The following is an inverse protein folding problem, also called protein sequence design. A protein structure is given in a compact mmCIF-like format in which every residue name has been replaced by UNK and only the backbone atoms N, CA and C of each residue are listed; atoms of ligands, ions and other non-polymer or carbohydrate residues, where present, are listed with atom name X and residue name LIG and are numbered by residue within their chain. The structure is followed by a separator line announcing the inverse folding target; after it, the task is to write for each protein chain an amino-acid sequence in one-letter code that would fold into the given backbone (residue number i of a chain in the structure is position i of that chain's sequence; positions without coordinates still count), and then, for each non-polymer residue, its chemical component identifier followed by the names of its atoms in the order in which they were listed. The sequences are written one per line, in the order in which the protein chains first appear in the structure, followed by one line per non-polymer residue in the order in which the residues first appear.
data_IF_750857026827
#
_entry.id   IF_750857026827
#
_cell.length_a   1.000
_cell.length_b   1.000
_cell.length_c   1.000
_cell.angle_alpha   90.00
_cell.angle_beta   90.00
_cell.angle_gamma   90.00
#
_symmetry.space_group_name_H-M   'P 1'
#
loop_
_entity.id
_entity.type
_entity.pdbx_description
1 polymer ?
#
# COMPACT_ATOMS: atom_id res chain seq x y z
N UNK A 1 32.04 -26.93 -41.27
CA UNK A 1 30.66 -27.44 -40.53
C UNK A 1 31.19 -28.43 -39.36
N UNK A 2 31.26 -27.69 -38.00
CA UNK A 2 31.15 -28.03 -36.99
C UNK A 2 29.90 -28.37 -36.50
N UNK A 3 29.22 -29.72 -36.82
CA UNK A 3 27.88 -29.98 -35.84
C UNK A 3 27.64 -29.78 -34.58
N UNK A 4 26.73 -28.63 -34.19
CA UNK A 4 26.52 -28.37 -32.84
C UNK A 4 25.77 -30.22 -32.25
N UNK A 5 26.74 -30.69 -31.01
CA UNK A 5 26.79 -31.48 -30.51
C UNK A 5 25.08 -31.50 -30.29
N UNK A 6 24.58 -32.67 -30.40
CA UNK A 6 22.64 -33.30 -30.19
C UNK A 6 23.10 -33.11 -29.00
N UNK A 7 21.37 -32.41 -28.33
CA UNK A 7 21.51 -32.42 -26.93
C UNK A 7 20.92 -33.69 -26.27
N UNK A 8 21.45 -34.10 -25.62
CA UNK A 8 21.02 -35.98 -25.34
C UNK A 8 19.74 -35.82 -24.60
N UNK A 9 18.43 -36.11 -25.23
CA UNK A 9 17.22 -36.47 -24.59
C UNK A 9 17.37 -37.44 -23.47
N UNK A 10 17.32 -36.69 -22.53
CA UNK A 10 16.83 -37.28 -21.34
C UNK A 10 17.75 -37.53 -20.39
N UNK A 11 18.58 -36.75 -19.77
CA UNK A 11 18.73 -36.41 -18.36
C UNK A 11 17.91 -36.98 -17.59
N UNK A 12 17.15 -37.82 -17.02
CA UNK A 12 15.96 -38.31 -15.67
C UNK A 12 16.63 -37.34 -14.40
N UNK A 13 16.66 -36.40 -14.07
CA UNK A 13 16.34 -35.46 -12.94
C UNK A 13 15.68 -36.86 -12.07
N UNK A 14 15.64 -37.19 -10.98
CA UNK A 14 15.10 -37.65 -9.81
C UNK A 14 14.45 -36.44 -9.46
N UNK A 15 13.13 -35.26 -9.63
CA UNK A 15 12.67 -34.54 -8.65
C UNK A 15 11.74 -34.83 -8.14
N UNK A 16 12.15 -34.44 -7.16
CA UNK A 16 11.82 -35.56 -5.68
C UNK A 16 10.12 -34.07 -5.79
N UNK A 17 9.01 -34.67 -5.63
CA UNK A 17 7.76 -33.37 -5.33
C UNK A 17 8.07 -32.86 -4.09
N UNK A 18 7.68 -31.65 -4.13
CA UNK A 18 7.91 -30.68 -3.19
C UNK A 18 6.99 -31.07 -1.98
N UNK A 19 7.59 -30.72 -0.89
CA UNK A 19 6.76 -31.13 0.64
C UNK A 19 5.47 -30.49 0.60
N UNK A 20 4.29 -30.63 0.82
CA UNK A 20 3.23 -29.89 0.84
C UNK A 20 3.22 -29.40 2.18
N UNK A 21 2.73 -28.24 2.19
CA UNK A 21 2.32 -27.18 3.74
C UNK A 21 1.44 -28.28 4.51
N UNK A 22 2.01 -28.85 5.97
CA UNK A 22 1.57 -30.11 6.65
C UNK A 22 1.02 -29.25 7.40
N UNK A 23 -0.30 -30.27 8.26
CA UNK A 23 -1.30 -29.78 9.60
C UNK A 23 -0.40 -28.76 10.38
N UNK A 24 0.65 -29.27 10.83
CA UNK A 24 1.51 -28.18 11.89
C UNK A 24 1.21 -26.95 11.51
N UNK A 25 1.92 -26.40 10.10
CA UNK A 25 1.95 -25.54 9.72
C UNK A 25 0.55 -24.83 10.02
N UNK A 26 -0.61 -24.92 9.52
CA UNK A 26 -1.77 -24.79 9.71
C UNK A 26 -2.48 -24.74 11.19
N UNK A 27 -2.16 -25.30 12.00
CA UNK A 27 -2.53 -25.47 13.29
C UNK A 27 -1.42 -24.45 14.06
N UNK A 28 -0.60 -23.80 14.08
CA UNK A 28 0.59 -22.96 14.60
C UNK A 28 -0.39 -21.33 14.09
N UNK A 29 -0.49 -21.45 12.70
CA UNK A 29 -1.59 -19.98 12.34
C UNK A 29 -2.88 -20.11 13.08
N UNK A 30 -3.70 -21.32 13.21
CA UNK A 30 -5.02 -20.98 13.68
C UNK A 30 -4.46 -20.84 15.48
N UNK A 31 -3.83 -21.91 16.35
CA UNK A 31 -3.69 -21.53 17.34
C UNK A 31 -2.39 -19.83 17.83
N UNK A 32 -2.51 -19.02 17.00
CA UNK A 32 -2.30 -17.84 16.79
C UNK A 32 -0.80 -17.37 17.41
N UNK A 33 -0.02 -18.74 17.09
CA UNK A 33 1.44 -18.71 17.59
C UNK A 33 2.61 -17.71 16.04
N UNK A 34 1.76 -17.30 15.22
CA UNK A 34 2.27 -16.41 14.26
C UNK A 34 1.95 -14.96 14.99
N UNK A 35 3.46 -14.56 14.70
CA UNK A 35 2.75 -12.84 15.09
C UNK A 35 2.65 -11.83 14.02
N UNK A 36 2.57 -10.83 14.18
CA UNK A 36 2.05 -9.82 12.86
C UNK A 36 3.34 -9.42 12.22
N UNK A 37 4.20 -9.41 12.71
CA UNK A 37 5.57 -9.05 12.05
C UNK A 37 6.17 -10.33 11.08
N UNK A 38 5.83 -12.15 11.71
CA UNK A 38 5.66 -12.95 10.76
C UNK A 38 4.75 -12.97 9.38
N UNK A 39 3.20 -12.32 9.73
CA UNK A 39 2.82 -12.63 8.76
C UNK A 39 3.07 -11.32 7.89
N UNK A 40 3.76 -10.67 7.88
CA UNK A 40 4.26 -9.12 7.39
C UNK A 40 5.38 -9.98 6.30
N UNK A 41 6.39 -10.91 7.03
CA UNK A 41 7.43 -11.71 6.30
C UNK A 41 6.52 -12.51 5.16
N UNK A 42 5.74 -13.72 5.53
CA UNK A 42 5.08 -14.43 5.20
C UNK A 42 4.26 -13.25 3.40
N UNK A 43 3.57 -12.48 3.42
CA UNK A 43 2.94 -11.41 2.64
C UNK A 43 3.90 -11.26 1.87
N UNK A 44 5.29 -10.68 2.05
CA UNK A 44 6.62 -9.98 1.91
C UNK A 44 7.10 -11.07 0.56
N UNK A 45 6.94 -12.62 1.18
CA UNK A 45 7.58 -13.57 0.56
C UNK A 45 6.38 -14.45 -0.75
N UNK A 46 5.63 -14.04 0.00
CA UNK A 46 4.35 -14.27 -0.92
C UNK A 46 4.36 -13.30 -2.59
N UNK A 47 4.76 -12.05 -1.88
CA UNK A 47 5.40 -11.78 -3.45
C UNK A 47 6.15 -11.74 -4.29
N UNK A 48 7.19 -12.01 -3.75
CA UNK A 48 8.23 -12.22 -3.71
C UNK A 48 8.50 -13.65 -4.83
N UNK A 49 7.59 -14.84 -4.05
CA UNK A 49 7.67 -16.10 -5.31
C UNK A 49 6.52 -15.81 -6.35
N UNK A 50 5.10 -14.58 -6.14
CA UNK A 50 4.45 -14.07 -7.45
C UNK A 50 5.16 -13.37 -8.47
N UNK A 51 6.27 -12.83 -8.03
CA UNK A 51 7.23 -11.94 -9.39
C UNK A 51 8.32 -13.34 -9.79
N UNK A 52 8.44 -14.16 -9.15
CA UNK A 52 9.51 -15.54 -9.58
C UNK A 52 8.69 -16.26 -10.58
N UNK A 53 7.66 -16.62 -10.07
CA UNK A 53 6.24 -17.38 -10.95
C UNK A 53 6.63 -16.74 -12.17
N UNK A 54 5.97 -15.58 -12.41
CA UNK A 54 5.99 -14.81 -13.43
C UNK A 54 7.09 -14.45 -14.32
N UNK A 55 8.12 -14.53 -13.82
CA UNK A 55 9.36 -14.23 -14.60
C UNK A 55 9.72 -15.62 -15.14
N UNK A 56 9.23 -16.67 -14.41
CA UNK A 56 9.87 -18.41 -15.19
C UNK A 56 8.99 -18.32 -16.34
N UNK A 57 7.16 -17.94 -15.84
CA UNK A 57 6.27 -17.89 -17.04
C UNK A 57 6.98 -17.11 -18.29
N UNK A 58 7.43 -15.78 -17.95
CA UNK A 58 8.16 -15.45 -19.46
C UNK A 58 8.89 -16.48 -20.30
N UNK A 59 9.68 -16.74 -19.08
CA UNK A 59 10.99 -17.48 -19.71
C UNK A 59 10.68 -18.61 -20.32
N UNK A 60 9.51 -19.55 -20.00
CA UNK A 60 8.74 -20.93 -20.78
C UNK A 60 8.16 -19.93 -22.63
N UNK A 61 7.71 -18.88 -21.95
CA UNK A 61 7.18 -18.60 -23.30
C UNK A 61 8.11 -18.01 -23.94
N UNK A 62 9.04 -17.51 -24.13
CA UNK A 62 10.62 -17.07 -24.65
C UNK A 62 11.32 -18.37 -25.51
N UNK A 63 10.96 -19.42 -24.34
CA UNK A 63 11.65 -20.89 -25.31
C UNK A 63 10.81 -21.31 -26.15
N UNK A 64 9.42 -21.09 -25.95
CA UNK A 64 8.67 -21.59 -26.68
C UNK A 64 8.33 -20.63 -28.41
N UNK A 65 8.63 -19.17 -28.08
CA UNK A 65 8.83 -18.48 -28.99
C UNK A 65 10.19 -18.91 -30.07
N UNK A 66 10.87 -19.63 -29.30
CA UNK A 66 12.27 -20.10 -30.16
C UNK A 66 12.14 -21.85 -30.67
N UNK A 67 10.20 -22.19 -30.39
CA UNK A 67 10.76 -23.53 -30.07
C UNK A 67 11.94 -24.57 -29.72
N UNK A 68 12.01 -24.37 -28.48
CA UNK A 68 12.92 -25.01 -27.91
C UNK A 68 11.66 -25.36 -26.53
N UNK A 69 11.90 -26.69 -26.22
CA UNK A 69 11.18 -27.05 -25.02
C UNK A 69 11.87 -27.31 -23.74
N UNK A 70 11.85 -27.38 -22.62
CA UNK A 70 12.58 -27.67 -21.08
C UNK A 70 11.94 -28.13 -20.47
N UNK A 71 11.97 -29.35 -20.13
CA UNK A 71 11.37 -30.12 -18.62
C UNK A 71 11.90 -29.53 -17.57
N UNK A 72 12.96 -28.97 -16.91
CA UNK A 72 13.53 -28.68 -16.20
C UNK A 72 12.61 -27.17 -15.72
N UNK A 73 12.65 -26.23 -16.66
CA UNK A 73 12.51 -25.00 -16.29
C UNK A 73 10.32 -25.03 -16.45
N UNK A 74 10.54 -26.05 -16.85
CA UNK A 74 8.53 -26.26 -16.71
C UNK A 74 8.96 -27.01 -15.34
N UNK A 75 9.01 -28.13 -14.96
CA UNK A 75 9.11 -28.63 -13.28
C UNK A 75 9.13 -27.21 -12.67
N UNK A 76 10.28 -26.47 -12.60
CA UNK A 76 10.43 -25.20 -12.08
C UNK A 76 9.29 -24.31 -11.86
N UNK A 77 8.78 -24.28 -12.83
CA UNK A 77 7.62 -22.73 -13.46
C UNK A 77 6.65 -23.56 -11.78
N UNK A 78 6.26 -25.09 -12.24
CA UNK A 78 5.41 -25.75 -11.58
C UNK A 78 5.31 -25.58 -9.90
N UNK A 79 6.77 -25.92 -9.72
CA UNK A 79 7.53 -25.84 -8.57
C UNK A 79 7.35 -24.10 -7.49
N UNK A 80 7.28 -23.33 -8.43
CA UNK A 80 6.90 -22.08 -7.97
C UNK A 80 5.37 -21.67 -8.11
N UNK A 81 4.59 -21.71 -8.91
CA UNK A 81 3.11 -21.75 -8.90
C UNK A 81 2.99 -22.45 -7.51
N UNK A 82 3.38 -23.62 -7.00
CA UNK A 82 2.51 -24.66 -6.10
C UNK A 82 3.33 -23.72 -4.89
N UNK A 83 4.28 -23.55 -4.48
CA UNK A 83 5.08 -22.68 -3.83
C UNK A 83 4.31 -21.73 -3.61
N UNK A 84 3.70 -20.54 -4.32
CA UNK A 84 2.71 -19.66 -4.19
C UNK A 84 1.46 -19.52 -3.60
N UNK A 85 1.02 -20.68 -4.35
CA UNK A 85 -0.27 -21.50 -3.99
C UNK A 85 -0.87 -21.77 -2.36
N UNK A 86 0.80 -22.64 -1.76
CA UNK A 86 0.65 -23.01 -0.51
C UNK A 86 0.63 -21.83 0.43
N UNK A 87 1.60 -20.72 -0.23
CA UNK A 87 1.76 -19.33 0.94
C UNK A 87 0.21 -19.08 1.28
N UNK A 88 -0.38 -18.51 -0.39
CA UNK A 88 -1.86 -18.15 -0.15
C UNK A 88 -2.64 -18.93 0.51
N UNK A 89 -2.98 -19.92 0.67
CA UNK A 89 -3.45 -20.80 1.91
C UNK A 89 -3.53 -20.31 3.35
N UNK A 90 -1.77 -20.63 3.41
CA UNK A 90 -1.52 -20.59 4.69
C UNK A 90 -1.76 -18.87 5.50
N UNK A 91 -1.66 -17.93 4.71
CA UNK A 91 -2.44 -16.58 4.62
C UNK A 91 -3.91 -16.38 4.97
N UNK A 92 -4.86 -17.22 3.96
CA UNK A 92 -5.93 -17.76 4.19
C UNK A 92 -6.61 -18.16 5.49
N UNK A 93 -6.24 -18.89 5.67
CA UNK A 93 -6.15 -19.67 7.41
C UNK A 93 -5.74 -18.70 8.17
N UNK A 94 -5.27 -17.93 8.78
CA UNK A 94 -4.66 -16.45 9.28
C UNK A 94 -5.82 -15.63 9.25
N UNK A 95 -6.01 -15.23 8.05
CA UNK A 95 -7.39 -14.45 8.01
C UNK A 95 -8.77 -14.72 8.08
N UNK A 96 -9.13 -15.86 7.73
CA UNK A 96 -10.56 -16.62 7.80
C UNK A 96 -10.23 -16.81 9.53
N UNK A 97 -9.53 -17.09 10.00
CA UNK A 97 -9.32 -17.03 11.67
C UNK A 97 -9.74 -16.21 12.23
N UNK A 98 -9.85 -14.84 11.43
CA UNK A 98 -9.98 -14.03 12.91
C UNK A 98 -11.42 -12.90 11.86
N UNK A 99 -12.43 -12.76 12.67
CA UNK A 99 -13.70 -12.29 12.27
C UNK A 99 -13.37 -10.94 11.65
N UNK A 100 -11.82 -10.17 11.45
CA UNK A 100 -11.75 -8.90 10.74
C UNK A 100 -11.25 -8.93 9.48
N UNK A 101 -10.53 -10.67 9.27
CA UNK A 101 -10.33 -11.45 8.21
C UNK A 101 -11.72 -11.38 6.99
N UNK A 102 -12.64 -12.32 8.22
CA UNK A 102 -13.80 -12.52 7.35
C UNK A 102 -14.76 -11.77 6.90
N UNK A 103 -14.75 -10.42 7.53
CA UNK A 103 -15.52 -9.18 6.75
C UNK A 103 -14.54 -8.85 5.66
N UNK A 104 -13.19 -8.62 5.78
CA UNK A 104 -12.05 -8.04 4.66
C UNK A 104 -12.57 -9.47 3.79
N UNK A 105 -12.69 -10.63 3.22
CA UNK A 105 -12.54 -11.49 2.68
C UNK A 105 -14.39 -11.49 2.00
N UNK A 106 -15.22 -11.52 2.74
CA UNK A 106 -16.36 -10.99 2.20
C UNK A 106 -16.46 -9.91 1.06
N UNK A 107 -15.78 -8.82 0.78
CA UNK A 107 -15.47 -7.81 0.31
C UNK A 107 -14.92 -7.77 -1.25
N UNK A 108 -16.13 -8.04 -2.29
CA UNK A 108 -15.55 -8.54 -3.93
C UNK A 108 -14.37 -7.79 -4.42
N UNK A 109 -13.27 -8.68 -4.62
CA UNK A 109 -11.76 -8.04 -4.94
C UNK A 109 -10.53 -8.40 -3.94
N UNK A 110 -11.50 -7.90 -2.49
CA UNK A 110 -10.27 -8.37 -0.90
C UNK A 110 -10.03 -9.64 -1.04
N UNK A 111 -9.06 -9.74 -1.12
CA UNK A 111 -8.36 -11.80 -1.07
C UNK A 111 -7.77 -11.41 -0.14
N UNK A 112 -7.30 -12.86 0.66
CA UNK A 112 -6.34 -13.52 1.59
C UNK A 112 -5.21 -12.33 1.64
N UNK A 113 -4.63 -12.14 0.61
CA UNK A 113 -3.38 -11.92 0.69
C UNK A 113 -3.65 -10.08 1.12
N UNK A 114 -4.19 -9.37 0.39
CA UNK A 114 -4.70 -8.22 1.31
C UNK A 114 -5.02 -7.92 2.07
N UNK A 115 -5.96 -9.14 2.79
CA UNK A 115 -6.74 -9.00 3.98
C UNK A 115 -5.38 -8.95 4.79
N UNK A 116 -4.26 -9.90 5.19
CA UNK A 116 -3.68 -10.12 5.42
C UNK A 116 -2.82 -9.26 5.95
N UNK A 117 -1.89 -8.82 4.30
CA UNK A 117 -1.67 -7.54 4.34
C UNK A 117 -1.78 -6.02 5.11
N UNK A 118 -3.21 -6.10 5.29
CA UNK A 118 -3.91 -4.60 6.11
C UNK A 118 -4.13 -5.11 7.58
N UNK A 119 -3.91 -6.51 7.97
CA UNK A 119 -4.15 -7.11 9.31
C UNK A 119 -3.04 -7.07 10.24
N UNK A 120 -1.71 -6.98 9.10
CA UNK A 120 -0.14 -6.92 9.78
C UNK A 120 0.18 -5.75 9.71
N UNK A 121 -0.39 -5.07 8.76
CA UNK A 121 0.61 -3.62 8.99
C UNK A 121 -0.36 -2.78 10.07
N UNK A 122 -1.72 -2.49 9.94
CA UNK A 122 -2.23 -1.76 10.73
C UNK A 122 -2.45 -2.46 11.97
N UNK A 123 -1.93 -1.53 13.23
CA UNK A 123 -1.88 -1.54 14.68
C UNK A 123 -3.32 -0.89 14.89
N UNK A 124 -4.49 -1.55 15.17
CA UNK A 124 -5.98 -0.28 15.27
C UNK A 124 -5.53 -0.28 16.78
N UNK A 125 -4.56 -0.28 17.95
CA UNK A 125 -4.25 -0.11 19.22
C UNK A 125 -3.44 1.90 19.00
N UNK A 126 -2.68 1.69 17.97
CA UNK A 126 -2.03 2.71 17.46
C UNK A 126 -2.77 4.18 16.62
N UNK A 127 -4.23 3.36 16.45
CA UNK A 127 -4.81 4.51 15.09
C UNK A 127 -5.99 4.79 15.71
N UNK A 128 -6.52 5.28 17.40
CA UNK A 128 -7.61 5.67 17.22
C UNK A 128 -8.74 6.37 16.41
N UNK A 129 -8.13 7.22 15.24
CA UNK A 129 -8.52 8.11 14.14
C UNK A 129 -8.38 7.05 13.08
N UNK A 130 -9.15 7.20 11.94
CA UNK A 130 -8.77 6.74 10.46
C UNK A 130 -7.57 7.72 9.75
N UNK A 131 -7.43 8.76 10.72
CA UNK A 131 -6.78 9.82 10.24
C UNK A 131 -5.26 9.27 10.41
N UNK A 132 -5.12 8.64 11.40
CA UNK A 132 -3.86 7.73 11.67
C UNK A 132 -3.42 6.44 10.26
N UNK A 133 -4.38 5.79 10.34
CA UNK A 133 -4.06 4.87 8.89
C UNK A 133 -3.80 5.66 7.94
N UNK A 134 -4.36 6.66 7.60
CA UNK A 134 -4.29 7.41 6.30
C UNK A 134 -2.74 8.10 6.04
N UNK A 135 -2.39 8.71 7.18
CA UNK A 135 -0.69 9.56 7.27
C UNK A 135 -0.15 8.20 7.33
N UNK A 136 -0.43 7.31 8.52
CA UNK A 136 0.62 5.60 7.79
C UNK A 136 1.07 5.34 6.52
N UNK A 137 -0.01 4.89 5.84
CA UNK A 137 -0.52 4.36 4.44
C UNK A 137 0.13 5.93 3.25
N UNK A 138 0.72 6.76 3.93
CA UNK A 138 1.00 7.91 3.07
C UNK A 138 -0.39 8.47 2.06
N UNK A 139 -1.40 8.66 2.23
CA UNK A 139 -2.34 9.49 1.57
C UNK A 139 -3.26 10.42 2.60
N UNK A 140 -2.29 11.15 3.45
CA UNK A 140 -2.47 12.56 3.93
C UNK A 140 -1.48 13.38 2.88
N UNK A 141 -2.43 14.38 2.20
CA UNK A 141 -1.64 15.31 1.63
C UNK A 141 -0.62 16.43 2.43
N UNK A 142 -1.10 16.34 3.44
CA UNK A 142 -0.23 17.78 4.01
C UNK A 142 1.49 16.88 4.77
N UNK A 143 1.06 15.62 4.50
CA UNK A 143 2.48 15.02 4.85
C UNK A 143 3.41 14.66 3.53
N UNK A 144 3.83 15.72 3.68
CA UNK A 144 4.75 15.46 2.15
C UNK A 144 6.48 15.37 2.50
N UNK A 145 6.76 14.14 1.60
CA UNK A 145 8.25 13.72 1.42
C UNK A 145 9.30 14.09 0.70
N UNK A 146 9.89 14.62 1.85
CA UNK A 146 11.23 15.27 1.41
C UNK A 146 12.50 14.73 0.84
N UNK A 147 12.96 14.80 -0.54
CA UNK A 147 14.18 14.21 -0.94
C UNK A 147 15.71 14.42 -0.18
N UNK A 148 16.75 13.18 -0.33
CA UNK A 148 17.87 14.05 0.38
C UNK A 148 18.45 15.36 -0.31
N UNK A 149 17.91 15.54 -1.13
CA UNK A 149 18.77 16.16 -1.88
C UNK A 149 17.83 17.76 -1.38
N UNK A 150 16.50 18.19 -1.53
CA UNK A 150 15.85 19.20 -0.77
C UNK A 150 16.32 19.45 0.52
N UNK A 151 16.52 18.04 1.54
CA UNK A 151 16.18 17.78 2.41
C UNK A 151 17.92 18.82 2.90
N UNK A 152 18.99 18.84 2.17
CA UNK A 152 20.39 19.18 2.46
C UNK A 152 20.05 20.69 2.23
N UNK A 153 19.37 21.06 1.20
CA UNK A 153 18.79 22.54 1.04
C UNK A 153 18.48 23.20 2.10
N UNK A 154 17.28 22.63 2.06
CA UNK A 154 16.73 22.96 3.95
C UNK A 154 17.53 23.49 5.41
N UNK A 155 18.03 22.28 5.29
CA UNK A 155 18.92 22.35 6.41
C UNK A 155 20.08 23.21 6.48
N UNK A 156 20.70 23.28 5.34
CA UNK A 156 21.74 24.55 5.20
C UNK A 156 21.58 25.81 4.84
N UNK A 157 19.93 25.72 4.25
CA UNK A 157 19.13 27.46 4.56
C UNK A 157 19.59 28.12 5.96
N UNK A 158 18.86 27.14 6.96
CA UNK A 158 18.92 27.65 8.32
C UNK A 158 19.90 27.43 8.99
N UNK A 159 21.26 26.13 9.40
CA UNK A 159 21.92 25.75 9.72
C UNK A 159 23.11 26.19 9.81
N UNK A 160 23.99 27.29 10.46
CA UNK A 160 25.19 27.61 9.78
C UNK A 160 26.38 26.72 10.57
N UNK A 161 26.23 26.41 11.62
CA UNK A 161 26.53 25.61 12.25
C UNK A 161 26.99 23.97 12.04
N UNK A 162 27.49 23.36 12.85
CA UNK A 162 27.56 21.59 12.28
C UNK A 162 26.43 20.97 13.67
N UNK A 163 26.05 21.87 14.92
CA UNK A 163 25.18 21.30 15.10
C UNK A 163 24.13 22.23 15.75
N UNK A 164 22.63 21.93 14.79
CA UNK A 164 21.79 22.82 14.81
C UNK A 164 20.97 23.36 16.50
N UNK A 165 20.80 24.58 16.24
CA UNK A 165 20.48 24.63 17.99
C UNK A 165 18.37 24.35 17.81
N UNK A 166 17.68 24.45 19.03
CA UNK A 166 16.85 24.40 18.67
C UNK A 166 15.26 25.34 18.15
N UNK A 167 16.35 26.04 18.05
CA UNK A 167 15.90 27.53 17.34
C UNK A 167 15.38 27.40 15.74
N UNK A 168 17.13 26.93 14.82
CA UNK A 168 16.99 26.72 13.69
C UNK A 168 15.79 25.20 13.41
N UNK A 169 15.67 24.79 14.44
CA UNK A 169 15.19 23.40 14.37
C UNK A 169 13.87 24.03 14.23
N UNK A 170 13.05 24.61 15.20
CA UNK A 170 11.86 24.98 15.16
C UNK A 170 11.57 25.76 13.71
N UNK A 171 12.59 27.03 13.10
CA UNK A 171 12.12 27.08 12.25
C UNK A 171 11.82 25.98 10.69
N UNK A 172 13.15 24.81 10.75
CA UNK A 172 12.45 24.08 10.22
C UNK A 172 11.54 23.24 10.04
N UNK A 173 10.96 23.21 11.28
CA UNK A 173 9.92 22.51 11.58
C UNK A 173 8.55 22.93 11.01
N UNK A 174 8.80 24.27 11.05
CA UNK A 174 7.36 25.32 10.75
C UNK A 174 7.49 25.00 8.58
N UNK A 175 8.75 25.24 7.89
CA UNK A 175 8.98 24.96 6.81
C UNK A 175 8.14 23.95 6.55
N UNK A 176 8.36 22.83 6.62
CA UNK A 176 8.40 21.54 7.03
C UNK A 176 6.98 20.65 6.80
N UNK A 177 6.23 21.58 8.06
CA UNK A 177 4.77 21.60 8.38
C UNK A 177 4.87 20.10 9.03
N UNK A 178 5.94 19.68 9.82
CA UNK A 178 5.66 18.80 11.17
C UNK A 178 6.08 19.27 12.91
N UNK A 179 5.59 18.25 13.36
CA UNK A 179 6.22 18.97 14.87
C UNK A 179 7.74 18.40 15.12
N UNK A 180 7.97 19.89 16.05
CA UNK A 180 9.46 19.92 16.76
C UNK A 180 10.00 18.56 17.23
N UNK A 181 9.00 17.83 18.20
CA UNK A 181 9.28 16.53 18.59
C UNK A 181 10.13 15.48 17.90
N UNK A 182 8.59 15.40 16.65
CA UNK A 182 9.19 14.58 16.13
C UNK A 182 10.13 14.49 14.75
N UNK A 183 10.42 16.08 14.48
CA UNK A 183 12.04 16.42 13.68
C UNK A 183 13.31 16.31 14.56
N UNK A 184 13.19 16.17 16.06
CA UNK A 184 14.18 15.78 16.66
C UNK A 184 14.73 14.30 16.42
N UNK A 185 13.45 13.77 17.15
CA UNK A 185 13.50 12.25 17.54
C UNK A 185 13.93 11.51 15.82
N UNK A 186 13.33 11.81 14.58
CA UNK A 186 13.96 11.60 13.44
C UNK A 186 15.12 11.85 13.01
N UNK A 187 16.12 13.11 13.78
CA UNK A 187 17.18 13.62 13.65
C UNK A 187 18.27 13.02 14.62
N UNK A 188 17.97 12.77 15.74
CA UNK A 188 18.93 12.25 16.53
C UNK A 188 19.50 11.14 16.10
N UNK A 189 21.23 10.78 16.41
CA UNK A 189 21.67 9.72 16.15
C UNK A 189 21.51 8.44 17.31
N UNK A 190 21.88 7.35 16.67
CA UNK A 190 21.60 6.15 17.22
C UNK A 190 23.24 5.50 17.48
N UNK A 191 23.19 4.61 18.14
CA UNK A 191 24.41 3.81 19.13
C UNK A 191 24.21 2.75 19.37
N UNK A 192 24.33 1.36 18.83
CA UNK A 192 24.15 0.27 19.51
C UNK A 192 22.37 0.17 19.78
N UNK A 193 21.97 0.41 18.66
CA UNK A 193 20.53 0.35 18.86
C UNK A 193 19.91 1.68 20.31
N UNK A 194 20.47 2.48 20.46
CA UNK A 194 20.13 3.65 21.74
C UNK A 194 20.33 5.00 21.40
N UNK A 195 19.23 6.00 21.21
CA UNK A 195 19.90 7.27 20.58
C UNK A 195 20.81 7.78 22.05
N UNK A 196 21.63 9.53 21.11
CA UNK A 196 22.66 9.45 21.76
C UNK A 196 22.21 11.21 22.09
N UNK A 197 21.18 11.82 22.11
CA UNK A 197 20.56 13.24 22.53
C UNK A 197 21.64 13.78 21.23
N UNK A 198 22.53 13.32 20.60
CA UNK A 198 23.28 14.43 19.34
C UNK A 198 22.22 14.54 18.18
N UNK A 199 22.18 15.74 17.59
CA UNK A 199 21.93 15.73 16.50
C UNK A 199 22.65 17.27 15.39
N UNK A 200 23.26 16.28 14.87
CA UNK A 200 24.20 17.15 13.80
C UNK A 200 23.55 17.63 12.34
N UNK A 201 23.99 18.25 11.46
CA UNK A 201 23.76 18.91 10.46
C UNK A 201 22.96 17.79 9.60
N UNK A 202 24.20 16.56 9.59
CA UNK A 202 23.96 15.80 8.64
C UNK A 202 22.62 14.55 8.87
N UNK A 203 22.67 14.69 10.58
CA UNK A 203 21.41 13.81 10.78
C UNK A 203 20.54 14.62 10.89
N UNK A 204 20.01 15.59 10.80
CA UNK A 204 18.84 16.47 10.36
C UNK A 204 18.87 16.21 9.09
N UNK A 205 19.26 16.46 8.67
CA UNK A 205 19.19 16.45 6.79
C UNK A 205 18.55 14.49 6.33
N UNK A 206 19.41 13.90 7.57
CA UNK A 206 18.94 12.44 7.29
C UNK A 206 17.12 12.19 7.67
N UNK A 207 17.34 12.52 9.29
CA UNK A 207 15.96 13.04 9.96
C UNK A 207 14.59 13.59 9.02
N UNK A 208 15.18 14.56 8.16
CA UNK A 208 13.91 15.72 7.07
C UNK A 208 13.63 14.56 6.17
N UNK A 209 14.89 13.90 5.76
CA UNK A 209 14.76 12.91 4.54
C UNK A 209 14.19 11.28 4.40
N UNK A 210 14.10 10.98 6.17
CA UNK A 210 13.02 10.03 6.35
C UNK A 210 11.48 10.01 5.72
N UNK A 211 10.99 8.85 5.15
CA UNK A 211 9.80 8.52 4.89
C UNK A 211 8.94 9.06 5.58
N UNK A 212 7.98 9.33 5.53
CA UNK A 212 6.96 9.75 7.12
C UNK A 212 5.56 8.82 6.52
N UNK A 213 5.43 7.52 5.76
CA UNK A 213 4.76 6.64 5.98
C UNK A 213 5.41 5.76 5.42
N UNK A 214 4.53 4.29 5.56
CA UNK A 214 4.85 2.86 5.72
C UNK A 214 4.82 2.63 4.08
N UNK A 215 6.12 2.60 2.98
CA UNK A 215 5.40 2.08 1.48
C UNK A 215 4.78 1.37 0.93
N UNK A 216 5.77 0.04 1.79
CA UNK A 216 4.61 -1.35 1.59
C UNK A 216 2.99 -1.18 1.86
N UNK A 217 2.53 -0.67 2.86
CA UNK A 217 0.86 -0.36 3.20
C UNK A 217 0.24 0.93 2.17
N UNK A 218 1.36 1.74 1.83
CA UNK A 218 0.94 2.83 0.44
C UNK A 218 1.01 2.06 -0.75
N UNK A 219 1.86 1.24 -1.38
CA UNK A 219 1.80 -0.23 -1.79
C UNK A 219 0.59 -0.90 -2.07
N UNK A 220 0.34 -1.10 -1.37
CA UNK A 220 -0.78 -2.42 -0.51
C UNK A 220 -2.48 -1.41 -1.01
N UNK A 221 -2.86 -0.26 -0.72
CA UNK A 221 -3.54 0.78 -0.75
C UNK A 221 -3.51 1.23 -2.28
N UNK A 222 -2.82 1.51 -2.91
CA UNK A 222 -2.79 1.04 -4.52
C UNK A 222 -3.43 0.01 -5.09
N UNK A 223 -2.68 -1.36 -4.62
CA UNK A 223 -3.13 -2.24 -5.08
C UNK A 223 -5.13 -2.83 -4.85
N UNK A 224 -5.37 -2.12 -3.61
CA UNK A 224 -6.78 -2.46 -3.15
C UNK A 224 -7.15 -1.32 -4.17
N UNK A 225 -6.64 -0.21 -4.34
CA UNK A 225 -8.10 1.14 -5.00
C UNK A 225 -7.83 0.27 -6.35
N UNK A 226 -6.78 -0.54 -7.36
CA UNK A 226 -6.87 -1.14 -8.40
C UNK A 226 -7.88 -2.01 -8.66
N UNK A 227 -7.71 -2.76 -7.87
CA UNK A 227 -8.79 -4.00 -7.55
C UNK A 227 -10.25 -3.48 -7.26
N UNK A 228 -10.42 -2.97 -6.39
CA UNK A 228 -12.13 -1.99 -6.45
C UNK A 228 -12.35 -1.43 -7.16
N UNK A 229 -11.44 -0.27 -8.15
CA UNK A 229 -12.20 0.60 -8.88
C UNK A 229 -11.43 0.88 -10.43
N UNK A 230 -11.19 -0.48 -10.20
CA UNK A 230 -10.32 -0.67 -11.98
C UNK A 230 -10.97 -2.30 -12.79
N UNK A 231 -10.55 -3.06 -12.01
CA UNK A 231 -10.08 -4.56 -12.25
C UNK A 231 -11.78 -4.91 -11.74
N UNK A 232 -13.01 -4.85 -10.81
CA UNK A 232 -13.73 -4.89 -10.54
C UNK A 232 -15.27 -3.92 -10.98
N UNK A 233 -14.53 -2.94 -11.56
CA UNK A 233 -15.78 -1.83 -11.60
C UNK A 233 -16.82 -2.49 -12.39
N UNK A 234 -16.89 -3.19 -13.14
CA UNK A 234 -18.11 -3.82 -13.82
C UNK A 234 -18.77 -4.96 -13.23
N UNK A 235 -18.38 -5.22 -12.26
CA UNK A 235 -18.73 -6.25 -11.46
C UNK A 235 -20.08 -5.64 -10.44
N UNK A 236 -21.13 -5.97 -10.50
CA UNK A 236 -22.43 -5.67 -10.21
C UNK A 236 -22.48 -5.52 -8.89
N UNK A 237 -21.68 -6.71 -8.25
CA UNK A 237 -21.16 -7.03 -6.89
C UNK A 237 -20.49 -6.31 -6.03
N UNK A 238 -20.23 -5.57 -7.05
CA UNK A 238 -19.07 -4.34 -6.13
C UNK A 238 -19.52 -3.42 -5.85
N UNK A 239 -19.59 -3.44 -4.40
CA UNK A 239 -20.27 -2.14 -3.30
C UNK A 239 -19.38 -1.40 -3.28
N UNK A 240 -18.27 -0.99 -3.96
CA UNK A 240 -17.40 0.52 -3.65
C UNK A 240 -17.54 0.63 -5.38
N UNK A 241 -17.63 0.19 -6.63
CA UNK A 241 -17.94 0.45 -7.97
C UNK A 241 -18.56 1.80 -8.22
N UNK A 242 -19.69 1.58 -7.87
CA UNK A 242 -20.92 3.17 -7.79
C UNK A 242 -20.65 4.17 -7.07
N UNK A 243 -19.64 4.25 -5.82
CA UNK A 243 -19.19 5.23 -5.26
C UNK A 243 -18.19 5.50 -5.89
N UNK A 244 -17.29 5.00 -6.78
CA UNK A 244 -16.16 5.16 -7.04
C UNK A 244 -16.42 5.78 -8.58
N UNK A 245 -17.55 5.50 -9.86
CA UNK A 245 -18.17 6.08 -10.88
C UNK A 245 -18.41 7.08 -10.70
N UNK A 246 -19.35 7.66 -9.19
CA UNK A 246 -20.05 9.55 -8.79
C UNK A 246 -19.03 9.62 -8.50
N UNK A 247 -18.22 9.03 -7.77
CA UNK A 247 -17.24 10.46 -7.83
C UNK A 247 -16.32 10.50 -8.58
N UNK A 248 -15.54 9.74 -9.55
CA UNK A 248 -15.24 10.22 -11.53
C UNK A 248 -16.13 11.22 -11.86
N UNK A 249 -17.36 11.18 -11.73
CA UNK A 249 -17.91 12.13 -12.52
C UNK A 249 -18.03 12.67 -12.00
N UNK A 250 -18.37 13.50 -10.84
CA UNK A 250 -17.77 14.75 -9.82
C UNK A 250 -16.87 15.58 -9.91
N UNK A 251 -15.44 14.33 -9.98
CA UNK A 251 -14.16 15.19 -10.17
C UNK A 251 -14.02 15.54 -11.90
N UNK A 252 -15.15 15.19 -12.58
CA UNK A 252 -14.39 15.26 -14.07
C UNK A 252 -15.69 16.39 -13.94
N UNK A 253 -17.04 16.96 -13.62
CA UNK A 253 -17.36 18.27 -13.90
C UNK A 253 -16.73 19.60 -13.25
N UNK A 254 -16.62 19.42 -12.10
CA UNK A 254 -15.08 20.10 -11.60
C UNK A 254 -13.86 20.45 -12.24
N UNK A 255 -13.73 19.25 -13.07
CA UNK A 255 -12.45 19.96 -14.45
C UNK A 255 -12.97 20.29 -15.52
N UNK A 256 -14.41 20.04 -15.67
CA UNK A 256 -14.62 20.62 -16.98
C UNK A 256 -15.14 22.70 -16.72
N UNK A 257 -15.73 22.46 -15.39
CA UNK A 257 -15.94 24.06 -14.87
C UNK A 257 -14.79 24.71 -14.59
N UNK A 258 -13.52 24.13 -14.84
CA UNK A 258 -12.54 25.08 -14.76
C UNK A 258 -11.71 25.11 -13.37
N UNK A 259 -12.32 24.39 -11.94
CA UNK A 259 -11.66 24.23 -10.68
C UNK A 259 -10.42 23.95 -10.46
N UNK A 260 -10.14 23.31 -11.56
CA UNK A 260 -8.46 22.86 -11.26
C UNK A 260 -7.66 23.75 -11.92
N UNK A 261 -7.57 24.72 -13.08
CA UNK A 261 -6.74 25.20 -13.89
C UNK A 261 -5.48 25.82 -12.90
N UNK A 262 -5.92 26.29 -12.15
CA UNK A 262 -4.55 26.68 -10.76
C UNK A 262 -3.56 25.71 -10.78
N UNK A 263 -4.55 24.13 -10.57
CA UNK A 263 -3.33 23.19 -10.58
C UNK A 263 -2.34 22.71 -12.05
N UNK A 264 -3.48 22.55 -13.12
CA UNK A 264 -3.12 22.57 -13.97
C UNK A 264 -1.83 23.59 -14.57
N UNK A 265 -1.97 25.01 -14.04
CA UNK A 265 -0.96 25.90 -14.45
C UNK A 265 0.61 25.23 -13.84
N UNK A 266 0.34 25.13 -12.84
CA UNK A 266 1.72 24.85 -11.83
C UNK A 266 2.42 23.29 -12.24
N UNK A 267 1.51 22.49 -12.96
CA UNK A 267 2.14 21.62 -13.34
C UNK A 267 2.38 21.29 -14.79
N UNK A 268 2.23 22.36 -15.74
CA UNK A 268 2.39 22.30 -16.85
C UNK A 268 3.83 22.09 -17.69
N UNK A 269 5.02 22.64 -16.83
CA UNK A 269 6.07 22.61 -16.79
C UNK A 269 6.81 21.41 -16.36
N UNK A 270 6.19 20.62 -15.43
CA UNK A 270 6.55 19.09 -15.04
C UNK A 270 6.33 18.06 -15.89
N UNK A 271 5.44 18.21 -16.77
CA UNK A 271 5.34 17.01 -18.13
C UNK A 271 6.05 17.51 -19.61
N UNK A 272 6.35 16.63 -20.01
CA UNK A 272 6.72 16.72 -21.66
C UNK A 272 5.04 17.29 -22.45
N UNK A 273 6.12 18.27 -23.57
CA UNK A 273 4.77 18.57 -24.46
C UNK A 273 4.36 17.70 -24.85
N UNK A 274 4.42 16.09 -25.08
CA UNK A 274 3.80 15.89 -26.48
C UNK A 274 2.81 14.78 -25.23
N UNK A 275 3.15 14.82 -24.60
CA UNK A 275 1.63 13.66 -23.33
C UNK A 275 0.46 14.47 -23.07
N UNK A 276 -0.24 13.52 -22.94
CA UNK A 276 -1.54 13.65 -22.53
C UNK A 276 -2.19 14.33 -21.58
N UNK A 277 -1.13 14.66 -20.40
CA UNK A 277 -1.02 15.38 -19.44
C UNK A 277 -0.46 16.66 -19.79
N UNK A 278 0.53 17.32 -21.16
CA UNK A 278 0.60 18.60 -21.04
C UNK A 278 -0.39 19.15 -21.77
N UNK A 279 -1.18 17.83 -22.77
CA UNK A 279 -2.19 18.70 -23.64
C UNK A 279 -3.35 19.08 -22.66
N UNK A 280 -4.02 18.49 -21.53
CA UNK A 280 -5.02 18.65 -20.81
C UNK A 280 -4.73 20.23 -19.94
N UNK A 281 -3.71 20.08 -19.44
CA UNK A 281 -2.92 21.34 -18.91
C UNK A 281 -3.06 22.47 -19.65
N UNK A 282 -2.23 22.59 -20.59
CA UNK A 282 -2.81 23.91 -21.62
C UNK A 282 -4.62 24.05 -21.48
N UNK A 283 -5.68 23.66 -21.46
CA UNK A 283 -6.18 23.97 -21.65
C UNK A 283 -7.17 23.95 -20.09
N UNK A 284 -6.24 24.15 -19.27
CA UNK A 284 -6.80 24.71 -17.84
C UNK A 284 -7.31 23.56 -17.00
N UNK A 285 -7.10 22.24 -17.57
CA UNK A 285 -7.91 20.96 -16.83
C UNK A 285 -6.77 20.01 -17.00
N UNK A 286 -7.25 19.31 -15.94
CA UNK A 286 -5.98 17.84 -15.13
C UNK A 286 -6.79 16.61 -16.92
N UNK A 287 -5.50 15.52 -16.30
CA UNK A 287 -5.53 14.60 -17.13
C UNK A 287 -6.82 13.83 -16.58
N UNK A 288 -7.38 12.89 -17.67
CA UNK A 288 -8.34 10.99 -17.20
C UNK A 288 -7.63 10.80 -16.22
N UNK A 289 -6.14 10.38 -16.58
CA UNK A 289 -5.57 9.38 -15.47
C UNK A 289 -5.30 10.10 -14.18
N UNK A 290 -5.26 11.20 -14.03
CA UNK A 290 -5.43 12.41 -12.75
C UNK A 290 -6.37 12.28 -12.38
N UNK A 291 -7.49 12.61 -12.99
CA UNK A 291 -8.91 12.65 -12.02
C UNK A 291 -9.70 11.10 -11.61
N UNK A 292 -9.04 10.04 -12.80
CA UNK A 292 -8.94 8.72 -12.06
C UNK A 292 -7.81 8.30 -11.12
N UNK A 293 -6.76 8.60 -10.82
CA UNK A 293 -5.63 8.71 -9.55
C UNK A 293 -6.12 9.41 -8.15
N UNK A 294 -7.36 10.47 -8.14
CA UNK A 294 -7.93 11.44 -7.63
C UNK A 294 -9.05 10.67 -6.87
N UNK A 295 -10.11 9.63 -7.96
CA UNK A 295 -11.00 9.17 -7.72
C UNK A 295 -11.02 8.28 -7.03
N UNK A 296 -10.10 7.38 -7.32
CA UNK A 296 -9.39 6.01 -6.22
C UNK A 296 -8.77 6.17 -5.15
N UNK A 297 -8.26 7.48 -5.20
CA UNK A 297 -7.90 8.11 -3.89
C UNK A 297 -8.35 8.06 -2.31
N UNK A 298 -9.65 9.18 -2.96
CA UNK A 298 -10.89 8.93 -2.39
C UNK A 298 -11.33 7.40 -2.02
N UNK A 299 -11.80 6.82 -2.77
CA UNK A 299 -11.81 5.09 -2.71
C UNK A 299 -11.61 4.97 -1.44
N UNK A 300 -9.88 4.43 -1.33
CA UNK A 300 -9.04 3.93 -0.71
C UNK A 300 -9.18 4.38 0.52
N UNK A 301 -9.08 5.81 0.65
CA UNK A 301 -9.57 6.47 2.44
C UNK A 301 -10.79 6.18 2.26
N UNK A 302 -12.09 6.04 1.68
CA UNK A 302 -13.37 5.40 2.65
C UNK A 302 -13.15 3.96 2.79
N UNK A 303 -13.12 3.06 1.77
CA UNK A 303 -12.16 1.87 2.53
C UNK A 303 -11.81 1.63 3.58
N UNK A 304 -10.42 2.19 4.09
CA UNK A 304 -10.13 2.90 5.02
C UNK A 304 -10.39 2.76 6.18
N UNK A 305 -11.81 3.66 5.92
CA UNK A 305 -12.54 4.22 7.60
C UNK A 305 -13.44 3.16 7.55
N UNK A 306 -14.16 2.05 6.48
CA UNK A 306 -14.47 1.04 6.77
C UNK A 306 -14.03 -0.07 7.88
N UNK A 307 -12.79 -0.61 7.43
CA UNK A 307 -11.42 -1.16 8.29
C UNK A 307 -11.21 -0.75 9.18
N UNK A 308 -10.90 0.91 9.66
CA UNK A 308 -10.96 1.53 10.80
C UNK A 308 -12.17 0.87 11.62
N UNK A 309 -13.42 1.43 11.31
CA UNK A 309 -14.82 0.70 11.77
C UNK A 309 -14.95 -0.42 12.06
N UNK A 310 -14.85 -1.43 11.52
CA UNK A 310 -14.78 -2.88 11.72
C UNK A 310 -13.89 -3.26 12.60
N UNK A 311 -12.66 -3.19 12.46
CA UNK A 311 -11.56 -3.37 13.27
C UNK A 311 -11.31 -2.34 14.69
N UNK A 312 -11.76 -1.38 14.57
CA UNK A 312 -12.14 -0.85 16.21
C UNK A 312 -13.46 -1.43 16.64
N UNK A 313 -14.87 -1.73 16.28
CA UNK A 313 -15.40 -1.96 16.65
C UNK A 313 -15.57 -3.37 17.38
N UNK A 314 -14.45 -4.71 16.60
CA UNK A 314 -14.27 -5.64 17.24
C UNK A 314 -13.26 -5.50 17.98
N UNK A 315 -12.09 -4.45 18.31
CA UNK A 315 -11.24 -4.48 19.30
C UNK A 315 -11.32 -4.35 20.52
N UNK A 316 -12.35 -3.12 20.40
CA UNK A 316 -12.87 -2.45 21.57
C UNK A 316 -13.97 -2.18 22.42
N UNK A 317 -14.95 -3.01 21.03
CA UNK A 317 -16.66 -3.26 21.47
C UNK A 317 -17.70 -2.35 21.47
N UNK A 318 -17.10 -1.00 20.86
CA UNK A 318 -17.62 -0.21 20.57
C UNK A 318 -17.31 0.82 19.36
N UNK A 319 -17.86 1.62 18.81
CA UNK A 319 -17.98 2.50 17.15
C UNK A 319 -16.76 3.07 17.64
N UNK A 320 -16.20 3.59 17.08
CA UNK A 320 -14.96 4.91 16.73
C UNK A 320 -15.27 6.28 16.74
N UNK A 321 -14.84 6.95 17.85
CA UNK A 321 -14.85 7.86 18.13
C UNK A 321 -14.79 8.89 16.77
N UNK A 322 -16.22 9.62 16.30
CA UNK A 322 -16.78 10.03 15.36
C UNK A 322 -15.71 11.14 14.72
N UNK A 323 -14.77 11.24 13.68
CA UNK A 323 -14.06 12.24 13.18
C UNK A 323 -14.33 13.80 13.64
N UNK A 324 -13.62 14.28 13.55
CA UNK A 324 -13.61 15.87 14.21
C UNK A 324 -14.59 16.46 13.13
N UNK A 325 -14.08 16.54 11.74
CA UNK A 325 -15.05 16.67 10.42
C UNK A 325 -17.02 16.79 11.06
N UNK A 326 -17.16 15.00 11.08
CA UNK A 326 -18.74 15.25 11.31
C UNK A 326 -19.05 15.37 12.37
N UNK A 327 -18.32 15.85 13.75
CA UNK A 327 -19.21 16.73 14.72
C UNK A 327 -18.88 18.24 14.67
N UNK A 328 -18.04 18.59 13.37
CA UNK A 328 -18.35 20.07 13.82
C UNK A 328 -18.31 20.86 12.24
N UNK A 329 -18.86 20.17 11.10
CA UNK A 329 -18.83 20.59 9.59
C UNK A 329 -19.71 20.17 8.83
N UNK A 330 -20.90 19.50 9.52
CA UNK A 330 -22.19 19.14 9.06
C UNK A 330 -22.36 18.50 7.23
N UNK A 331 -21.45 17.60 7.11
CA UNK A 331 -21.73 17.53 5.48
C UNK A 331 -20.99 16.05 5.47
N UNK A 332 -21.68 15.17 5.88
CA UNK A 332 -20.82 13.40 5.71
C UNK A 332 -22.11 12.83 5.87
N UNK A 333 -22.78 12.42 4.89
CA UNK A 333 -23.10 11.16 4.98
C UNK A 333 -22.60 9.91 4.87
N UNK A 334 -22.70 9.26 6.25
CA UNK A 334 -21.97 8.09 6.47
C UNK A 334 -22.17 6.74 5.70
N UNK A 335 -21.68 6.18 5.18
CA UNK A 335 -21.45 5.23 4.11
C UNK A 335 -20.94 4.49 5.19
N UNK A 336 -21.42 3.64 5.44
CA UNK A 336 -21.26 1.96 6.30
C UNK A 336 -20.57 1.26 6.24
N UNK A 337 -19.96 0.44 6.51
CA UNK A 337 -19.08 -0.45 5.84
C UNK A 337 -19.98 -1.70 5.34
N UNK A 338 -19.79 -2.67 4.03
CA UNK A 338 -20.05 -3.56 3.77
C UNK A 338 -20.46 -4.62 4.36
N UNK A 339 -21.44 -5.23 4.15
CA UNK A 339 -21.60 -6.58 5.30
C UNK A 339 -21.27 -6.51 6.48
N UNK A 340 -21.53 -5.31 7.50
CA UNK A 340 -21.28 -4.88 8.70
C UNK A 340 -22.56 -4.77 9.35
N UNK A 341 -23.08 -5.21 10.56
CA UNK A 341 -23.92 -4.58 10.94
C UNK A 341 -23.52 -3.42 12.11
N UNK A 342 -24.13 -2.15 12.00
CA UNK A 342 -23.36 -0.79 13.17
C UNK A 342 -23.66 -0.99 14.35
N UNK A 343 -24.78 -1.83 14.53
CA UNK A 343 -25.42 -1.99 15.46
C UNK A 343 -25.14 -3.13 16.77
N UNK A 344 -25.24 -4.24 15.65
CA UNK A 344 -25.11 -5.54 16.40
C UNK A 344 -23.16 -6.27 16.62
N UNK A 345 -22.78 -5.45 15.76
CA UNK A 345 -21.23 -4.97 15.65
C UNK A 345 -20.82 -7.02 14.88
N UNK A 346 -21.68 -7.13 13.91
CA UNK A 346 -21.50 -8.79 13.65
C UNK A 346 -21.34 -8.40 11.91
N UNK A 347 -20.63 -9.23 11.68
CA UNK A 347 -20.47 -9.55 10.24
C UNK A 347 -21.90 -10.03 9.50
N UNK A 348 -22.79 -9.19 8.25
CA UNK A 348 -23.86 -9.94 7.70
C UNK A 348 -23.37 -10.64 6.27
N UNK A 349 -23.46 -12.34 6.55
CA UNK A 349 -23.39 -12.51 5.18
C UNK A 349 -24.00 -12.64 3.82
#
# INVERSE_FOLDING_TARGET
MATAPAFDPVVDFDLEPFLKVNETAREAVKKGLVGKDEIRFLVDAFYQLQGDRIRTTNQLRSLKDRNLESAIINWFANYQDQSERNLAKILSIYVDSQELGQWLSSILGIGPLISAGLMAYIDIEKAPTVGHIWRYAGLDPSSKWISSADSTKIVSKHVAGTTPTREEMANISVEINRRLENLERSAEEYKNGKPTGRITKASLAKGISKRPYNATLKTLCFKISDQLCVRQVNNEKNYYAPLFLERKAKEHAKNLAGDFADIAERKIDTVGKTTKAYKAYKEGKLSDGEIQMRSRRWLVKLFLSHYHHVAYTLRFGENPPKPYAFSHLGHGHVVSPPNWDEEEGILIP
#
